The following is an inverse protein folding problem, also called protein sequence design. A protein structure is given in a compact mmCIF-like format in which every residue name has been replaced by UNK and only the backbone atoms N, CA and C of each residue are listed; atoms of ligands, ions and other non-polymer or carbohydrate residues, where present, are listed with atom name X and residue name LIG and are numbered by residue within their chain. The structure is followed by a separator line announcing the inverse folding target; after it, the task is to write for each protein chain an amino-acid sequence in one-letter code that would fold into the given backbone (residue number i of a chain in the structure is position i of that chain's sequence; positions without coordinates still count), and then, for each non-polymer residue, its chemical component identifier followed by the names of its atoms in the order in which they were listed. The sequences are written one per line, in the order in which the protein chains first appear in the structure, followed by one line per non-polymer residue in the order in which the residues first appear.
data_IF_627496308091
#
_entry.id   IF_627496308091
#
_cell.length_a   1.000
_cell.length_b   1.000
_cell.length_c   1.000
_cell.angle_alpha   90.00
_cell.angle_beta   90.00
_cell.angle_gamma   90.00
#
_symmetry.space_group_name_H-M   'P 1'
#
loop_
_entity.id
_entity.type
_entity.pdbx_description
1 polymer ?
2 non-polymer ?
3 non-polymer ?
4 water ?
#
# COMPACT_ATOMS: atom_id res chain seq x y z
N UNK A 8 -6.21 -17.31 22.15
CA UNK A 8 -6.11 -15.97 21.58
C UNK A 8 -4.87 -15.85 20.69
N UNK A 9 -5.04 -15.28 19.51
CA UNK A 9 -3.92 -14.97 18.64
C UNK A 9 -4.15 -13.57 18.07
N UNK A 10 -3.06 -12.84 17.79
CA UNK A 10 -3.24 -11.40 17.46
C UNK A 10 -3.86 -11.16 16.10
N UNK A 11 -3.62 -12.03 15.12
CA UNK A 11 -4.06 -11.79 13.76
C UNK A 11 -4.88 -12.97 13.21
N UNK A 12 -5.75 -12.70 12.25
CA UNK A 12 -6.45 -13.80 11.57
C UNK A 12 -5.44 -14.74 10.93
N UNK A 13 -5.83 -16.00 10.77
CA UNK A 13 -5.01 -16.93 10.01
C UNK A 13 -4.63 -16.33 8.65
N UNK A 14 -3.37 -16.51 8.28
CA UNK A 14 -2.80 -16.12 7.00
C UNK A 14 -2.39 -14.64 7.00
N UNK A 15 -2.65 -13.89 8.07
CA UNK A 15 -2.19 -12.52 8.21
C UNK A 15 -0.88 -12.46 8.99
N UNK A 16 -0.04 -11.49 8.65
CA UNK A 16 1.30 -11.38 9.21
C UNK A 16 1.33 -10.30 10.28
N UNK A 17 1.79 -10.67 11.47
CA UNK A 17 1.90 -9.71 12.57
C UNK A 17 3.18 -8.89 12.42
N UNK A 18 3.06 -7.56 12.53
CA UNK A 18 4.23 -6.68 12.55
C UNK A 18 3.90 -5.45 13.38
N UNK A 19 4.60 -5.28 14.49
CA UNK A 19 4.50 -4.09 15.33
C UNK A 19 3.04 -3.71 15.64
N UNK A 20 2.30 -4.68 16.14
CA UNK A 20 0.96 -4.42 16.61
C UNK A 20 -0.13 -4.35 15.56
N UNK A 21 0.20 -4.59 14.30
CA UNK A 21 -0.78 -4.60 13.24
C UNK A 21 -0.68 -5.92 12.49
N UNK A 22 -1.72 -6.21 11.70
CA UNK A 22 -1.84 -7.42 10.90
C UNK A 22 -1.91 -7.05 9.43
N UNK A 23 -1.16 -7.79 8.61
CA UNK A 23 -1.03 -7.48 7.19
C UNK A 23 -1.35 -8.70 6.34
N UNK A 24 -1.95 -8.45 5.18
CA UNK A 24 -2.34 -9.50 4.27
C UNK A 24 -1.95 -9.08 2.85
N UNK A 25 -1.14 -9.89 2.18
CA UNK A 25 -0.86 -9.67 0.77
C UNK A 25 -1.78 -10.57 -0.05
N UNK A 26 -2.42 -9.99 -1.07
CA UNK A 26 -3.40 -10.73 -1.84
C UNK A 26 -2.72 -11.77 -2.71
N UNK A 27 -3.51 -12.76 -3.14
CA UNK A 27 -3.08 -13.75 -4.13
C UNK A 27 -3.81 -13.57 -5.46
N UNK A 28 -4.56 -12.48 -5.62
CA UNK A 28 -5.22 -12.10 -6.85
C UNK A 28 -4.94 -10.63 -7.11
N UNK A 29 -5.34 -10.16 -8.30
CA UNK A 29 -5.06 -8.79 -8.72
C UNK A 29 -6.35 -8.04 -8.99
N UNK A 30 -6.39 -6.79 -8.52
CA UNK A 30 -7.53 -5.92 -8.75
C UNK A 30 -7.03 -4.50 -9.00
N UNK A 31 -7.93 -3.67 -9.54
CA UNK A 31 -7.58 -2.25 -9.68
C UNK A 31 -7.61 -1.57 -8.31
N UNK A 32 -7.15 -0.32 -8.27
CA UNK A 32 -6.93 0.34 -6.99
C UNK A 32 -8.24 0.51 -6.22
N UNK A 33 -9.29 0.95 -6.91
CA UNK A 33 -10.55 1.17 -6.19
C UNK A 33 -11.16 -0.13 -5.69
N UNK A 34 -11.06 -1.20 -6.48
CA UNK A 34 -11.56 -2.49 -6.02
C UNK A 34 -10.69 -3.08 -4.92
N UNK A 35 -9.41 -2.71 -4.87
CA UNK A 35 -8.56 -3.13 -3.77
C UNK A 35 -8.98 -2.45 -2.47
N UNK A 36 -9.37 -1.17 -2.54
CA UNK A 36 -9.91 -0.50 -1.36
C UNK A 36 -11.10 -1.29 -0.82
N UNK A 37 -12.03 -1.66 -1.71
CA UNK A 37 -13.22 -2.40 -1.31
C UNK A 37 -12.86 -3.77 -0.75
N UNK A 38 -11.90 -4.45 -1.37
CA UNK A 38 -11.48 -5.75 -0.88
C UNK A 38 -11.03 -5.69 0.59
N UNK A 39 -10.28 -4.65 0.97
CA UNK A 39 -9.81 -4.57 2.35
C UNK A 39 -10.95 -4.26 3.31
N UNK A 40 -11.88 -3.40 2.89
CA UNK A 40 -12.99 -3.06 3.77
C UNK A 40 -13.83 -4.30 4.09
N UNK A 41 -13.95 -5.22 3.13
CA UNK A 41 -14.78 -6.41 3.31
C UNK A 41 -14.23 -7.34 4.38
N UNK A 42 -12.94 -7.24 4.69
CA UNK A 42 -12.35 -8.08 5.73
C UNK A 42 -12.00 -7.25 6.96
N UNK A 43 -12.67 -6.13 7.14
CA UNK A 43 -12.42 -5.27 8.28
C UNK A 43 -11.03 -4.68 8.31
N UNK A 44 -10.51 -4.24 7.16
CA UNK A 44 -9.16 -3.71 7.09
C UNK A 44 -9.16 -2.51 6.15
N UNK A 45 -7.95 -2.03 5.82
CA UNK A 45 -7.76 -0.84 5.02
C UNK A 45 -6.58 -1.05 4.10
N UNK A 46 -6.73 -0.68 2.83
CA UNK A 46 -5.61 -0.69 1.89
C UNK A 46 -4.45 0.08 2.50
N UNK A 47 -3.27 -0.55 2.53
CA UNK A 47 -2.30 -0.23 3.57
C UNK A 47 -1.92 1.23 3.55
N UNK A 48 -2.03 1.88 4.71
CA UNK A 48 -1.58 3.23 4.98
C UNK A 48 -0.33 3.12 5.84
N UNK A 49 0.80 3.64 5.33
CA UNK A 49 2.09 3.50 6.00
C UNK A 49 2.30 4.67 6.94
N UNK A 50 2.70 4.36 8.17
CA UNK A 50 2.83 5.37 9.20
C UNK A 50 4.26 5.56 9.68
N UNK A 51 5.17 4.66 9.32
CA UNK A 51 6.55 4.77 9.78
C UNK A 51 7.52 4.23 8.76
N UNK A 52 8.79 4.63 8.90
CA UNK A 52 9.84 4.13 8.02
C UNK A 52 10.03 2.63 8.16
N UNK A 53 10.02 2.11 9.39
CA UNK A 53 10.17 0.67 9.58
C UNK A 53 9.04 -0.10 8.91
N UNK A 54 7.81 0.41 8.99
CA UNK A 54 6.71 -0.22 8.28
C UNK A 54 6.94 -0.21 6.78
N UNK A 55 7.38 0.92 6.22
CA UNK A 55 7.71 0.96 4.80
C UNK A 55 8.74 -0.09 4.43
N UNK A 56 9.80 -0.22 5.24
CA UNK A 56 10.84 -1.18 4.88
C UNK A 56 10.29 -2.61 4.91
N UNK A 57 9.44 -2.90 5.89
CA UNK A 57 8.85 -4.23 6.05
C UNK A 57 7.98 -4.56 4.84
N UNK A 58 7.16 -3.61 4.42
CA UNK A 58 6.29 -3.84 3.28
C UNK A 58 7.07 -3.94 1.98
N UNK A 59 8.06 -3.05 1.79
CA UNK A 59 8.83 -3.03 0.55
C UNK A 59 9.63 -4.30 0.38
N UNK A 60 10.19 -4.82 1.48
CA UNK A 60 10.93 -6.06 1.42
C UNK A 60 10.08 -7.20 0.88
N UNK A 61 8.81 -7.27 1.30
CA UNK A 61 7.94 -8.36 0.88
C UNK A 61 7.53 -8.20 -0.59
N UNK A 62 7.21 -6.98 -1.01
CA UNK A 62 6.92 -6.75 -2.41
C UNK A 62 8.13 -7.06 -3.27
N UNK A 63 9.32 -6.64 -2.81
CA UNK A 63 10.55 -6.90 -3.55
C UNK A 63 10.83 -8.40 -3.64
N UNK A 64 10.81 -9.10 -2.50
CA UNK A 64 11.08 -10.52 -2.49
C UNK A 64 10.08 -11.29 -3.36
N UNK A 65 8.80 -11.03 -3.18
CA UNK A 65 7.77 -11.74 -3.93
C UNK A 65 7.74 -11.37 -5.41
N UNK A 66 8.41 -10.29 -5.81
CA UNK A 66 8.37 -9.80 -7.19
C UNK A 66 6.93 -9.56 -7.61
N UNK A 67 6.18 -8.87 -6.74
CA UNK A 67 4.78 -8.54 -6.99
C UNK A 67 4.58 -7.02 -6.95
N UNK A 68 4.11 -6.48 -8.07
CA UNK A 68 3.68 -5.09 -8.11
C UNK A 68 2.36 -4.96 -7.35
N UNK A 69 2.36 -4.12 -6.30
CA UNK A 69 1.34 -4.15 -5.26
C UNK A 69 0.84 -2.75 -4.91
N UNK A 70 -0.48 -2.59 -4.89
CA UNK A 70 -1.07 -1.31 -4.50
C UNK A 70 -0.87 -1.01 -3.02
N UNK A 71 -0.71 0.27 -2.72
CA UNK A 71 -0.85 0.80 -1.37
C UNK A 71 -1.98 1.84 -1.36
N UNK A 72 -2.35 2.28 -0.17
CA UNK A 72 -3.47 3.19 -0.02
C UNK A 72 -3.12 4.65 -0.17
N UNK A 73 -2.57 5.02 -1.32
CA UNK A 73 -2.06 6.36 -1.55
C UNK A 73 -2.41 6.80 -2.97
N UNK A 74 -2.89 8.03 -3.11
CA UNK A 74 -3.33 8.55 -4.39
C UNK A 74 -3.12 10.05 -4.43
N UNK A 75 -3.05 10.59 -5.64
CA UNK A 75 -3.15 12.03 -5.90
C UNK A 75 -4.37 12.29 -6.77
N UNK A 76 -5.43 11.51 -6.55
CA UNK A 76 -6.65 11.66 -7.33
C UNK A 76 -7.32 13.00 -7.05
N UNK A 77 -7.32 13.44 -5.80
CA UNK A 77 -8.03 14.66 -5.44
C UNK A 77 -7.30 15.90 -5.98
N UNK A 78 -5.98 15.88 -5.98
CA UNK A 78 -5.21 17.06 -6.40
C UNK A 78 -3.88 16.55 -6.96
N UNK A 79 -3.76 16.58 -8.29
CA UNK A 79 -2.56 16.10 -8.96
C UNK A 79 -1.30 16.66 -8.31
N UNK A 80 -0.38 15.75 -7.95
CA UNK A 80 0.87 16.12 -7.35
C UNK A 80 0.85 16.13 -5.83
N UNK A 81 -0.33 16.15 -5.21
CA UNK A 81 -0.47 16.11 -3.77
C UNK A 81 -0.95 14.72 -3.35
N UNK A 82 -0.10 13.98 -2.65
CA UNK A 82 -0.39 12.59 -2.33
C UNK A 82 -1.03 12.50 -0.95
N UNK A 83 -2.14 11.75 -0.88
CA UNK A 83 -2.91 11.59 0.34
C UNK A 83 -3.21 10.12 0.56
N UNK A 84 -3.08 9.69 1.82
CA UNK A 84 -3.44 8.33 2.20
C UNK A 84 -4.96 8.21 2.26
N UNK A 85 -5.45 6.97 2.14
CA UNK A 85 -6.89 6.76 2.06
C UNK A 85 -7.58 7.09 3.39
N UNK A 86 -6.84 7.16 4.49
CA UNK A 86 -7.41 7.65 5.75
C UNK A 86 -7.40 9.17 5.86
N UNK A 87 -7.04 9.86 4.79
CA UNK A 87 -7.02 11.31 4.77
C UNK A 87 -5.69 11.95 5.12
N UNK A 88 -4.77 11.19 5.73
CA UNK A 88 -3.50 11.76 6.17
C UNK A 88 -2.65 12.15 4.96
N UNK A 89 -1.87 13.22 5.06
CA UNK A 89 -1.03 13.64 3.94
C UNK A 89 0.26 12.84 3.90
N UNK A 90 0.80 12.67 2.68
CA UNK A 90 2.13 12.13 2.52
C UNK A 90 3.13 13.11 3.10
N UNK A 91 3.88 12.69 4.08
CA UNK A 91 4.85 13.58 4.71
C UNK A 91 6.16 13.66 3.93
N UNK A 92 6.89 14.78 4.06
CA UNK A 92 8.13 14.94 3.28
C UNK A 92 9.17 13.89 3.59
N UNK A 93 9.14 13.32 4.80
CA UNK A 93 10.06 12.24 5.16
C UNK A 93 9.85 10.96 4.36
N UNK A 94 8.80 10.91 3.54
CA UNK A 94 8.52 9.72 2.73
C UNK A 94 8.83 9.92 1.25
N UNK A 95 9.22 11.13 0.83
CA UNK A 95 9.50 11.36 -0.57
C UNK A 95 10.67 10.52 -1.06
N UNK A 96 11.55 10.09 -0.16
CA UNK A 96 12.70 9.28 -0.53
C UNK A 96 12.33 7.94 -1.13
N UNK A 97 11.13 7.42 -0.87
CA UNK A 97 10.78 6.08 -1.30
C UNK A 97 10.34 6.00 -2.76
N UNK A 98 9.98 7.12 -3.38
CA UNK A 98 9.70 7.10 -4.81
C UNK A 98 10.91 6.58 -5.59
N UNK A 99 10.65 5.72 -6.56
CA UNK A 99 11.73 5.27 -7.43
C UNK A 99 12.32 6.46 -8.21
N UNK A 100 13.52 6.25 -8.75
CA UNK A 100 14.14 7.28 -9.59
C UNK A 100 13.22 7.66 -10.74
N UNK A 101 13.03 8.97 -10.91
CA UNK A 101 12.16 9.49 -11.94
C UNK A 101 10.69 9.57 -11.58
N UNK A 102 10.30 9.11 -10.40
CA UNK A 102 8.92 9.08 -9.96
C UNK A 102 8.67 10.14 -8.91
N UNK A 103 7.40 10.58 -8.76
CA UNK A 103 6.26 10.24 -9.62
C UNK A 103 6.28 11.08 -10.89
N UNK A 104 5.98 10.47 -12.04
CA UNK A 104 6.04 11.16 -13.32
C UNK A 104 4.69 11.31 -14.03
N UNK A 105 3.62 10.70 -13.51
CA UNK A 105 2.26 10.90 -14.03
C UNK A 105 2.17 10.68 -15.54
N UNK A 106 2.90 9.69 -16.04
CA UNK A 106 2.93 9.49 -17.49
C UNK A 106 1.63 8.82 -17.91
N UNK A 107 0.86 9.49 -18.78
CA UNK A 107 -0.43 8.96 -19.17
C UNK A 107 -1.43 8.93 -18.02
N UNK A 108 -1.34 9.92 -17.12
CA UNK A 108 -2.21 10.06 -15.96
C UNK A 108 -2.12 8.85 -15.03
N UNK A 109 -1.23 8.95 -14.04
CA UNK A 109 -1.01 7.92 -13.03
C UNK A 109 -1.29 8.53 -11.66
N UNK A 110 -2.33 8.06 -11.00
CA UNK A 110 -2.79 8.72 -9.78
C UNK A 110 -2.84 7.81 -8.55
N UNK A 111 -2.33 6.58 -8.64
CA UNK A 111 -2.33 5.64 -7.53
C UNK A 111 -0.94 5.06 -7.36
N UNK A 112 -0.54 4.85 -6.10
CA UNK A 112 0.83 4.44 -5.79
C UNK A 112 0.94 2.93 -5.58
N UNK A 113 2.04 2.37 -6.06
CA UNK A 113 2.32 0.94 -5.94
C UNK A 113 3.73 0.72 -5.40
N UNK A 114 3.94 -0.42 -4.75
CA UNK A 114 5.29 -0.92 -4.50
C UNK A 114 5.81 -1.52 -5.81
N UNK A 115 6.96 -1.05 -6.27
CA UNK A 115 7.53 -1.47 -7.55
C UNK A 115 9.05 -1.56 -7.41
N UNK A 116 9.58 -2.77 -7.40
CA UNK A 116 11.01 -2.94 -7.23
C UNK A 116 11.45 -2.51 -5.85
N UNK A 117 12.37 -1.57 -5.77
CA UNK A 117 12.95 -1.17 -4.49
C UNK A 117 12.20 0.00 -3.86
N UNK A 118 11.21 0.56 -4.54
CA UNK A 118 10.54 1.77 -4.07
C UNK A 118 9.14 1.85 -4.58
N UNK A 119 8.65 3.07 -4.73
CA UNK A 119 7.28 3.35 -5.13
C UNK A 119 7.20 3.90 -6.54
N UNK A 120 6.07 3.63 -7.20
CA UNK A 120 5.76 4.16 -8.51
C UNK A 120 4.31 4.64 -8.52
N UNK A 121 4.02 5.71 -9.26
CA UNK A 121 2.63 6.08 -9.55
C UNK A 121 2.22 5.39 -10.84
N UNK A 122 1.05 4.75 -10.85
CA UNK A 122 0.59 3.99 -12.01
C UNK A 122 -0.89 4.25 -12.20
N UNK A 123 -1.42 3.78 -13.33
CA UNK A 123 -2.82 3.95 -13.66
C UNK A 123 -3.69 3.19 -12.68
N UNK A 124 -4.68 3.88 -12.11
CA UNK A 124 -5.52 3.27 -11.08
C UNK A 124 -6.37 2.13 -11.62
N UNK A 125 -6.65 2.11 -12.92
CA UNK A 125 -7.46 1.06 -13.51
C UNK A 125 -6.71 -0.25 -13.68
N UNK A 126 -5.40 -0.27 -13.48
CA UNK A 126 -4.62 -1.48 -13.67
C UNK A 126 -4.83 -2.47 -12.54
N UNK A 127 -4.86 -3.76 -12.88
CA UNK A 127 -5.00 -4.80 -11.86
C UNK A 127 -3.62 -5.14 -11.28
N UNK A 128 -3.51 -5.02 -9.96
CA UNK A 128 -2.29 -5.35 -9.23
C UNK A 128 -2.65 -6.12 -7.97
N UNK A 129 -1.65 -6.72 -7.34
CA UNK A 129 -1.84 -7.23 -5.98
C UNK A 129 -2.06 -6.05 -5.05
N UNK A 130 -2.54 -6.34 -3.84
CA UNK A 130 -2.74 -5.31 -2.83
C UNK A 130 -2.41 -5.88 -1.44
N UNK A 131 -2.18 -4.97 -0.49
CA UNK A 131 -1.92 -5.32 0.90
C UNK A 131 -2.95 -4.62 1.77
N UNK A 132 -3.59 -5.36 2.66
CA UNK A 132 -4.50 -4.82 3.65
C UNK A 132 -3.82 -4.79 5.01
N UNK A 133 -4.26 -3.84 5.83
CA UNK A 133 -3.72 -3.65 7.18
C UNK A 133 -4.86 -3.45 8.14
N UNK A 134 -4.77 -4.11 9.30
CA UNK A 134 -5.68 -3.84 10.41
C UNK A 134 -4.96 -4.12 11.73
N UNK A 135 -5.49 -3.58 12.81
CA UNK A 135 -4.78 -3.68 14.08
C UNK A 135 -4.90 -5.09 14.62
N UNK A 136 -3.91 -5.48 15.42
CA UNK A 136 -3.90 -6.80 16.04
C UNK A 136 -4.74 -6.82 17.31
N UNK A 137 -5.21 -8.02 17.65
CA UNK A 137 -5.87 -8.24 18.94
C UNK A 137 -4.82 -8.35 20.04
N UNK A 138 -5.21 -7.92 21.24
CA UNK A 138 -4.33 -8.01 22.40
C UNK A 138 -4.57 -9.34 23.12
N UNK A 139 -3.53 -10.15 23.22
CA UNK A 139 -3.60 -11.39 23.99
C UNK A 139 -2.55 -11.34 25.12
X LIG B 1 -0.88 11.82 -10.69
X LIG C 1 5.00 6.47 -12.81
X LIG D 1 -4.31 13.17 -12.07
X LIG E 1 5.37 3.96 -15.31
X LIG E 1 5.19 2.53 -15.71
X LIG E 1 3.87 2.33 -16.50
X LIG E 1 8.04 4.50 -16.68
X LIG E 1 6.73 4.11 -14.61
X LIG E 1 7.50 2.18 -15.94
X LIG E 1 7.84 3.57 -15.53
X LIG E 1 7.45 4.69 -17.87
X LIG E 1 8.13 5.70 -18.39
X LIG E 1 7.95 6.29 -19.57
X LIG E 1 8.33 7.62 -19.69
X LIG E 1 8.17 8.29 -20.90
X LIG E 1 7.63 7.62 -21.99
X LIG E 1 7.25 6.29 -21.87
X LIG E 1 7.41 5.62 -20.65
X LIG E 1 7.53 -0.04 -14.95
X LIG E 1 6.19 -0.66 -14.60
X LIG E 1 5.77 -0.26 -13.19
X LIG E 1 4.44 -2.27 -12.95
X LIG E 1 4.90 -2.75 -14.34
X LIG E 1 6.26 -2.18 -14.65
X LIG E 1 9.04 6.08 -17.52
X LIG E 1 8.95 5.35 -16.53
X LIG E 1 4.44 -0.81 -12.88
X LIG E 1 7.53 1.40 -14.71
X LIG E 1 6.93 5.44 -14.24
X LIG E 1 4.38 4.36 -14.35
X LIG E 1 6.24 2.12 -16.58
X LIG E 1 3.86 3.18 -17.65
X LIG E 1 5.29 4.58 -16.21
X LIG E 1 5.17 1.95 -14.79
X LIG E 1 3.02 2.57 -15.86
X LIG E 1 3.80 1.30 -16.83
X LIG E 1 6.75 3.51 -13.69
X LIG E 1 8.21 1.79 -16.66
X LIG E 1 8.77 3.52 -14.98
X LIG E 1 6.62 4.13 -18.30
X LIG E 1 8.76 8.14 -18.85
X LIG E 1 8.47 9.34 -21.00
X LIG E 1 7.51 8.14 -22.94
X LIG E 1 6.82 5.77 -22.72
X LIG E 1 7.12 4.58 -20.55
X LIG E 1 7.76 -0.22 -16.00
X LIG E 1 8.30 -0.50 -14.34
X LIG E 1 5.47 -0.31 -15.34
X LIG E 1 6.49 -0.65 -12.48
X LIG E 1 5.74 0.83 -13.12
X LIG E 1 5.12 -2.67 -12.19
X LIG E 1 3.43 -2.65 -12.75
X LIG E 1 4.18 -2.41 -15.09
X LIG E 1 4.94 -3.85 -14.35
X LIG E 1 6.56 -2.51 -15.65
X LIG E 1 6.98 -2.54 -13.92
X LIG E 1 3.77 -0.45 -13.53
X LIG E 1 6.50 6.04 -14.91
X LIG E 1 3.46 4.13 -14.68
X LIG E 1 3.76 4.13 -17.35
X LIG E 1 4.18 -0.53 -11.95
#
# INVERSE_FOLDING_TARGET
GSHMERLCHPCPWEWTFFQGNCYFMSNSQRNWHDSITACKEVGAQLVVIKSAEEQNFLQLQSSRSNRFTWMGLSDLNQEGTWQWVDGSPLLPSFKQYWNRGEPNNVGEEDCAEFSGNGWNDDKCNLAKFWICKKSAASCSRDEEQFLSPAPATPNPPPA
CA CA
CA CA
CA CA
A1H5Z C4 C5 C6 N2 C3 C1 C2 CAM CAN CAQ CAR CAS CAT CAU CAV CAW CAX CAY CBA CBB CBC NAO NAP NAZ O1 O3 O4 O5 O6 H41 H5 H61 H62 H31 H1 H2 HAM HAR HAS HAT HAU HAV HAW HBH HAX HAY HBG HBA HBF HBE HBB HBC HBD HAZ H32 H42 H63 HAZ2
#
